data_IF_391623015962
#
_entry.id   IF_391623015962
#
_cell.length_a   1.000
_cell.length_b   1.000
_cell.length_c   1.000
_cell.angle_alpha   90.00
_cell.angle_beta   90.00
_cell.angle_gamma   90.00
#
_symmetry.space_group_name_H-M   'P 1'
#
loop_
_entity.id
_entity.type
_entity.pdbx_description
1 polymer ?
#
# COMPACT_ATOMS: atom_id res chain seq x y z
N UNK A 1 -36.44 37.29 -14.88
CA UNK A 1 -35.86 36.46 -13.79
C UNK A 1 -35.39 35.10 -14.18
N UNK A 2 -34.14 35.19 -13.56
CA UNK A 2 -33.06 34.57 -13.77
C UNK A 2 -32.77 33.32 -12.95
N UNK A 3 -33.62 32.85 -13.50
CA UNK A 3 -33.14 31.16 -12.58
C UNK A 3 -31.74 30.63 -12.68
N UNK A 4 -31.26 30.86 -11.35
CA UNK A 4 -29.96 29.87 -10.83
C UNK A 4 -29.71 28.52 -11.51
N UNK A 5 -28.99 28.86 -12.28
CA UNK A 5 -28.38 26.85 -12.86
C UNK A 5 -27.59 26.58 -11.80
N UNK A 6 -27.90 24.53 -11.58
CA UNK A 6 -27.46 23.80 -10.81
C UNK A 6 -26.94 23.00 -11.57
N UNK A 7 -26.35 22.32 -11.41
CA UNK A 7 -25.66 21.23 -11.61
C UNK A 7 -25.08 20.18 -10.83
N UNK A 8 -26.06 19.09 -10.51
CA UNK A 8 -25.82 18.05 -9.09
C UNK A 8 -25.73 16.66 -10.30
N UNK A 9 -24.92 16.48 -9.82
CA UNK A 9 -24.22 14.94 -10.26
C UNK A 9 -24.32 14.15 -9.01
N UNK A 10 -24.45 12.90 -8.93
CA UNK A 10 -24.40 11.79 -7.77
C UNK A 10 -23.61 10.88 -8.27
N UNK A 11 -23.04 9.69 -7.52
CA UNK A 11 -22.62 7.83 -8.16
C UNK A 11 -22.47 7.42 -6.51
N UNK A 12 -22.23 6.32 -7.35
CA UNK A 12 -21.57 4.83 -6.65
C UNK A 12 -19.98 4.40 -7.54
N UNK A 13 -19.09 3.74 -6.61
CA UNK A 13 -17.92 3.01 -7.46
C UNK A 13 -18.01 1.88 -6.80
N UNK A 14 -18.64 0.98 -6.64
CA UNK A 14 -17.86 -0.27 -6.08
C UNK A 14 -17.31 -1.83 -6.66
N UNK A 15 -16.00 -2.05 -6.04
CA UNK A 15 -14.89 -2.48 -6.66
C UNK A 15 -14.56 -3.35 -5.81
N UNK A 16 -14.43 -4.45 -6.73
CA UNK A 16 -14.22 -6.31 -6.39
C UNK A 16 -12.79 -6.71 -6.73
N UNK A 17 -11.32 -6.41 -6.35
CA UNK A 17 -10.65 -6.98 -6.53
C UNK A 17 -10.27 -8.61 -6.58
N UNK A 18 -9.83 -9.41 -7.59
CA UNK A 18 -9.38 -10.30 -7.52
C UNK A 18 -7.97 -10.86 -7.53
N UNK A 19 -7.01 -11.71 -6.81
CA UNK A 19 -5.79 -11.63 -7.44
C UNK A 19 -5.82 -12.86 -6.64
N UNK A 20 -5.21 -14.05 -7.74
CA UNK A 20 -4.61 -15.75 -7.53
C UNK A 20 -3.08 -15.79 -7.89
N UNK A 21 -2.37 -16.46 -7.28
CA UNK A 21 -0.87 -16.21 -7.41
C UNK A 21 -0.12 -17.03 -6.42
N UNK A 22 0.91 -17.73 -7.42
CA UNK A 22 1.81 -18.50 -6.52
C UNK A 22 3.36 -17.87 -6.67
N UNK A 23 3.56 -17.61 -5.22
CA UNK A 23 5.17 -17.17 -4.94
C UNK A 23 5.61 -18.05 -4.24
N UNK A 24 7.22 -17.93 -5.32
CA UNK A 24 8.08 -19.45 -5.19
C UNK A 24 9.15 -18.83 -5.04
N UNK A 25 9.27 -17.51 -3.22
CA UNK A 25 10.62 -17.65 -2.96
C UNK A 25 11.02 -17.89 -2.31
N UNK A 26 12.71 -17.73 -2.93
CA UNK A 26 13.82 -18.55 -2.18
C UNK A 26 13.70 -20.16 -2.32
N UNK A 27 12.60 -21.21 -2.89
CA UNK A 27 12.21 -21.94 -2.79
C UNK A 27 13.11 -22.94 -3.09
N UNK A 28 14.18 -22.48 -4.18
CA UNK A 28 15.26 -23.10 -4.23
C UNK A 28 16.08 -22.95 -3.77
N UNK A 29 16.32 -22.27 -2.53
CA UNK A 29 17.25 -21.62 -1.96
C UNK A 29 18.27 -21.01 -2.43
N UNK A 30 19.71 -21.04 -1.60
CA UNK A 30 20.29 -19.70 -1.97
C UNK A 30 21.56 -20.35 -1.64
N UNK A 31 22.50 -20.30 -2.39
CA UNK A 31 24.19 -20.01 -1.59
C UNK A 31 24.78 -19.02 -1.50
N UNK A 32 25.55 -18.58 -0.24
CA UNK A 32 26.19 -17.36 -0.91
C UNK A 32 27.69 -17.84 -0.15
N UNK A 33 28.87 -17.25 -0.80
CA UNK A 33 30.23 -17.20 -0.59
C UNK A 33 31.24 -15.57 -0.21
N UNK A 34 31.27 -15.88 0.91
CA UNK A 34 31.68 -14.31 1.79
C UNK A 34 33.13 -14.10 1.73
N UNK A 35 33.85 -15.25 1.46
CA UNK A 35 35.55 -15.33 1.88
C UNK A 35 35.81 -15.49 3.26
N UNK A 36 34.58 -15.54 4.13
CA UNK A 36 34.73 -15.79 5.50
C UNK A 36 35.75 -17.02 6.42
N UNK A 37 35.88 -18.30 5.38
CA UNK A 37 36.60 -19.17 5.48
C UNK A 37 38.02 -18.93 4.90
N UNK A 38 38.57 -18.39 3.57
CA UNK A 38 39.68 -18.56 3.18
C UNK A 38 40.10 -17.41 3.26
N UNK A 39 39.24 -16.29 3.27
CA UNK A 39 39.37 -14.19 2.69
C UNK A 39 39.14 -14.27 1.18
N UNK A 40 38.69 -15.33 0.45
CA UNK A 40 38.66 -15.17 -0.66
C UNK A 40 37.04 -16.03 -1.53
N UNK A 41 36.12 -15.13 -1.86
CA UNK A 41 35.01 -16.21 -1.89
C UNK A 41 34.94 -16.90 -3.00
N UNK A 42 35.94 -16.89 -4.09
CA UNK A 42 36.31 -17.76 -4.61
C UNK A 42 36.55 -18.92 -4.41
N UNK A 43 37.57 -19.31 -3.41
CA UNK A 43 38.65 -20.17 -2.62
C UNK A 43 37.42 -20.62 -1.67
N UNK A 44 36.58 -20.20 -1.92
CA UNK A 44 35.64 -20.85 -0.44
C UNK A 44 34.23 -21.41 -1.56
N UNK A 45 34.16 -21.59 -2.71
CA UNK A 45 33.09 -21.76 -3.71
C UNK A 45 34.07 -23.11 -4.25
N UNK A 46 35.44 -22.85 -4.63
CA UNK A 46 36.19 -23.77 -5.31
C UNK A 46 36.17 -25.45 -3.90
N UNK A 47 36.15 -24.73 -2.42
CA UNK A 47 36.44 -25.75 -1.77
C UNK A 47 34.92 -26.39 -1.50
N UNK A 48 33.84 -25.93 -2.12
CA UNK A 48 32.36 -26.32 -1.89
C UNK A 48 31.87 -25.80 -0.37
N UNK A 49 32.52 -24.79 -0.08
CA UNK A 49 31.88 -24.59 1.33
C UNK A 49 31.66 -22.75 1.67
N UNK A 50 30.19 -23.11 1.65
CA UNK A 50 29.07 -21.66 1.50
C UNK A 50 28.94 -21.29 2.69
N UNK A 51 28.76 -20.05 3.16
CA UNK A 51 29.41 -19.49 4.52
C UNK A 51 27.75 -19.21 4.93
N UNK A 52 26.81 -19.62 4.07
CA UNK A 52 25.31 -18.92 4.52
C UNK A 52 24.42 -19.28 3.29
N UNK A 53 23.28 -20.50 3.67
CA UNK A 53 22.66 -21.04 2.57
C UNK A 53 21.44 -21.04 3.42
N UNK A 54 20.17 -20.92 2.65
CA UNK A 54 18.64 -21.37 3.23
C UNK A 54 17.93 -21.33 2.50
N UNK A 55 16.85 -21.58 2.41
CA UNK A 55 15.45 -21.64 1.52
C UNK A 55 14.07 -21.75 2.15
N UNK A 56 13.46 -21.04 1.50
CA UNK A 56 11.61 -21.12 2.19
C UNK A 56 11.36 -22.40 1.91
N UNK A 57 10.58 -23.16 2.82
CA UNK A 57 9.40 -24.32 2.63
C UNK A 57 8.11 -24.11 2.29
N UNK A 58 7.68 -24.48 1.92
CA UNK A 58 6.10 -24.36 1.48
C UNK A 58 5.16 -23.76 -0.11
N UNK A 59 4.33 -24.39 0.08
CA UNK A 59 3.27 -23.97 -1.14
C UNK A 59 2.70 -22.56 -0.66
N UNK A 60 2.84 -21.23 -1.59
CA UNK A 60 2.38 -20.05 -1.04
C UNK A 60 1.70 -19.72 -2.38
N UNK A 61 0.80 -20.40 -2.21
CA UNK A 61 -0.70 -20.17 -3.14
C UNK A 61 -1.19 -18.93 -2.72
N UNK A 62 -1.35 -17.60 -3.33
CA UNK A 62 -2.02 -16.29 -2.97
C UNK A 62 -3.37 -16.24 -3.10
N UNK A 63 -4.33 -16.45 -2.52
CA UNK A 63 -5.80 -15.97 -2.99
C UNK A 63 -6.27 -14.87 -2.54
N UNK A 64 -5.63 -13.31 -2.64
CA UNK A 64 -5.94 -12.22 -2.31
C UNK A 64 -7.45 -11.43 -2.90
N UNK A 65 -8.36 -11.27 -1.95
CA UNK A 65 -9.33 -10.37 -2.33
C UNK A 65 -9.50 -9.09 -1.96
N UNK A 66 -9.87 -7.90 -2.67
CA UNK A 66 -10.20 -6.66 -1.64
C UNK A 66 -11.13 -6.29 -2.28
N UNK A 67 -11.92 -5.18 -1.46
CA UNK A 67 -13.23 -4.37 -2.07
C UNK A 67 -13.24 -2.91 -1.74
N UNK A 68 -13.79 -2.34 -2.18
CA UNK A 68 -14.11 -0.54 -2.25
C UNK A 68 -15.46 -0.57 -2.65
N UNK A 69 -16.14 0.53 -1.62
CA UNK A 69 -17.35 1.34 -1.54
C UNK A 69 -17.33 2.79 -1.63
N UNK A 70 -17.58 2.81 -2.38
CA UNK A 70 -17.33 4.54 -2.92
C UNK A 70 -18.39 5.27 -3.48
N UNK A 71 -18.51 6.26 -2.50
CA UNK A 71 -19.99 7.05 -2.69
C UNK A 71 -19.68 8.94 -3.25
N UNK A 72 -20.36 9.54 -3.89
CA UNK A 72 -19.99 10.72 -3.88
C UNK A 72 -21.81 11.38 -4.18
N UNK A 73 -21.42 12.64 -4.07
CA UNK A 73 -22.15 13.93 -4.52
C UNK A 73 -21.37 15.44 -4.51
N UNK A 74 -22.43 15.93 -5.40
CA UNK A 74 -21.60 17.77 -5.92
C UNK A 74 -22.68 17.88 -6.86
N UNK A 75 -22.67 19.12 -6.32
CA UNK A 75 -23.31 20.44 -6.91
C UNK A 75 -22.72 21.67 -7.28
N UNK A 76 -22.60 22.07 -8.16
CA UNK A 76 -22.19 23.16 -8.89
C UNK A 76 -23.68 24.45 -9.45
N UNK A 77 -23.36 25.35 -8.66
CA UNK A 77 -24.40 26.29 -8.49
C UNK A 77 -24.00 27.66 -8.98
N UNK A 78 -24.81 28.37 -10.09
CA UNK A 78 -23.99 29.72 -10.52
C UNK A 78 -24.83 31.31 -9.42
N UNK A 79 -24.32 31.11 -8.39
CA UNK A 79 -24.75 31.60 -7.52
C UNK A 79 -25.29 33.65 -7.85
N UNK A 80 -24.43 33.80 -8.41
CA UNK A 80 -24.01 35.40 -9.37
C UNK A 80 -23.53 34.88 -11.00
N UNK A 81 -24.64 35.55 -11.91
CA UNK A 81 -23.87 35.88 -12.77
C UNK A 81 -22.30 35.72 -13.28
N UNK A 82 -21.26 35.78 -12.42
CA UNK A 82 -20.24 35.90 -13.27
C UNK A 82 -19.26 34.94 -11.41
N UNK A 83 -19.87 33.96 -11.06
CA UNK A 83 -19.42 34.11 -9.77
C UNK A 83 -20.49 32.09 -9.70
N UNK A 84 -19.28 31.22 -9.75
CA UNK A 84 -19.89 29.51 -9.67
C UNK A 84 -19.15 28.69 -8.74
N UNK A 85 -19.69 28.62 -7.71
CA UNK A 85 -19.37 27.43 -6.48
C UNK A 85 -19.54 26.10 -6.64
N UNK A 86 -18.59 25.12 -6.68
CA UNK A 86 -18.47 24.18 -6.75
C UNK A 86 -18.93 23.13 -5.56
N UNK A 87 -19.32 22.20 -5.29
CA UNK A 87 -19.20 21.35 -4.05
C UNK A 87 -19.39 19.97 -3.80
N UNK A 88 -18.12 19.17 -3.62
CA UNK A 88 -18.83 17.59 -3.47
C UNK A 88 -18.13 16.72 -2.49
N UNK A 89 -18.57 15.88 -1.89
CA UNK A 89 -18.18 15.16 -1.11
C UNK A 89 -17.96 13.61 -2.02
N UNK A 90 -17.05 13.18 -1.68
CA UNK A 90 -16.89 11.61 -1.38
C UNK A 90 -16.27 11.05 -0.68
N UNK A 91 -17.30 9.59 -0.07
CA UNK A 91 -16.96 8.39 0.88
C UNK A 91 -15.93 7.70 0.50
N UNK A 92 -14.85 6.94 1.15
CA UNK A 92 -14.47 5.95 0.22
C UNK A 92 -13.65 5.12 1.15
N UNK A 93 -14.79 4.30 1.15
CA UNK A 93 -14.74 2.73 2.47
C UNK A 93 -13.77 2.08 1.24
N UNK A 94 -12.04 1.87 1.44
CA UNK A 94 -11.40 0.83 0.82
C UNK A 94 -11.38 -0.49 2.39
N UNK A 95 -11.90 -1.78 1.86
CA UNK A 95 -11.70 -2.84 2.90
C UNK A 95 -10.30 -3.21 3.10
N UNK A 96 -9.64 -3.65 3.94
CA UNK A 96 -8.32 -4.40 3.91
C UNK A 96 -8.25 -5.77 3.03
N UNK A 97 -7.01 -5.69 1.93
CA UNK A 97 -7.57 -7.01 2.06
C UNK A 97 -6.81 -8.24 2.37
N UNK A 98 -7.54 -9.22 2.13
CA UNK A 98 -7.93 -10.33 3.02
C UNK A 98 -7.57 -12.40 2.42
N UNK A 99 -7.03 -12.90 2.62
CA UNK A 99 -7.13 -14.26 1.85
C UNK A 99 -8.54 -14.38 1.77
N UNK A 100 -8.71 -15.33 1.01
CA UNK A 100 -9.91 -16.02 0.43
C UNK A 100 -10.16 -17.07 1.23
N UNK A 101 -9.68 -17.44 2.03
CA UNK A 101 -9.78 -19.09 2.66
C UNK A 101 -8.59 -18.87 4.20
N UNK A 102 -8.81 -17.55 4.77
CA UNK A 102 -7.88 -16.94 6.35
C UNK A 102 -7.21 -18.13 6.12
N UNK A 103 -6.37 -18.38 5.48
CA UNK A 103 -5.02 -19.13 5.68
C UNK A 103 -3.71 -18.35 6.28
N UNK A 104 -3.77 -16.94 6.39
CA UNK A 104 -2.82 -16.18 6.89
C UNK A 104 -2.46 -15.66 7.95
N UNK A 105 -1.55 -16.01 8.67
CA UNK A 105 -1.67 -15.18 9.73
C UNK A 105 -0.52 -13.86 10.44
N UNK A 106 -1.12 -13.07 11.45
CA UNK A 106 -0.32 -11.83 11.44
C UNK A 106 0.80 -12.18 13.37
N UNK A 107 1.57 -11.53 13.05
CA UNK A 107 2.49 -11.51 14.57
C UNK A 107 1.50 -10.65 15.71
N UNK A 108 1.41 -11.22 16.64
CA UNK A 108 1.00 -10.38 17.46
C UNK A 108 2.40 -9.98 18.50
N UNK A 109 2.36 -8.94 18.47
CA UNK A 109 3.90 -8.32 19.48
C UNK A 109 3.34 -8.02 20.36
N UNK A 110 2.39 -8.50 21.24
CA UNK A 110 1.82 -8.27 22.43
C UNK A 110 1.84 -9.88 23.21
N UNK A 111 1.80 -10.47 22.27
CA UNK A 111 1.24 -11.96 22.51
C UNK A 111 3.02 -12.87 22.60
N UNK A 112 3.65 -12.24 21.45
CA UNK A 112 4.62 -12.57 20.61
C UNK A 112 4.94 -13.85 19.83
N UNK A 113 3.11 -13.79 19.75
CA UNK A 113 2.74 -15.24 18.75
C UNK A 113 2.18 -14.56 17.03
N UNK A 114 2.01 -15.94 15.95
CA UNK A 114 1.55 -15.57 15.38
C UNK A 114 -0.13 -16.18 15.72
N UNK A 115 -0.75 -15.40 14.93
CA UNK A 115 -2.22 -15.81 15.28
C UNK A 115 -2.93 -15.68 13.78
N UNK A 116 -3.72 -16.73 13.31
CA UNK A 116 -4.59 -16.64 12.02
C UNK A 116 -5.62 -15.52 12.32
N UNK A 117 -5.61 -14.91 11.44
CA UNK A 117 -6.61 -14.04 10.59
C UNK A 117 -7.80 -14.16 10.72
N UNK A 118 -8.68 -13.66 11.02
CA UNK A 118 -10.03 -14.22 11.24
C UNK A 118 -10.09 -14.92 12.46
N UNK A 119 -9.80 -14.86 13.19
CA UNK A 119 -9.65 -15.71 14.84
C UNK A 119 -9.35 -14.91 15.61
N UNK A 120 -9.76 -15.24 17.18
CA UNK A 120 -9.00 -14.73 18.48
C UNK A 120 -9.26 -12.59 18.24
N UNK A 121 -10.19 -12.03 17.29
CA UNK A 121 -10.40 -10.56 17.48
C UNK A 121 -9.77 -10.02 15.95
N UNK A 122 -9.09 -10.81 15.49
CA UNK A 122 -8.06 -10.96 14.12
C UNK A 122 -8.79 -10.25 13.15
N UNK A 123 -9.12 -9.28 11.90
CA UNK A 123 -9.91 -8.84 11.29
C UNK A 123 -9.01 -10.09 10.29
N UNK A 124 -10.07 -10.12 9.60
CA UNK A 124 -9.28 -11.09 8.00
C UNK A 124 -8.12 -10.81 7.07
N UNK A 125 -8.55 -8.91 7.01
CA UNK A 125 -6.95 -8.53 6.39
C UNK A 125 -6.25 -8.33 7.49
N UNK A 126 -5.35 -8.84 8.74
CA UNK A 126 -4.75 -8.86 9.47
C UNK A 126 -4.69 -7.20 10.30
N UNK A 127 -5.77 -6.42 9.75
CA UNK A 127 -5.99 -5.00 10.77
C UNK A 127 -7.20 -5.08 10.29
N UNK A 128 -7.91 -3.27 11.51
CA UNK A 128 -9.28 -2.99 10.85
C UNK A 128 -9.35 -1.97 9.93
N UNK A 129 -10.75 -2.01 9.64
CA UNK A 129 -10.81 -1.02 8.10
C UNK A 129 -11.09 0.30 8.91
N UNK A 130 -10.54 1.26 8.56
CA UNK A 130 -10.35 2.99 8.65
C UNK A 130 -12.04 3.15 7.48
N UNK A 131 -12.59 3.48 8.43
CA UNK A 131 -14.05 4.31 8.15
C UNK A 131 -14.18 5.42 7.94
N UNK A 132 -13.46 6.18 7.87
CA UNK A 132 -12.81 7.88 8.08
C UNK A 132 -12.61 8.31 7.19
N UNK A 133 -12.79 8.08 6.16
CA UNK A 133 -12.48 8.41 4.78
C UNK A 133 -13.40 9.10 3.86
N UNK A 134 -13.26 10.53 4.07
CA UNK A 134 -13.99 11.55 3.44
C UNK A 134 -13.42 12.37 3.09
N UNK A 135 -13.52 12.72 1.62
CA UNK A 135 -12.92 13.44 1.01
C UNK A 135 -13.71 14.63 0.15
N UNK A 136 -13.69 15.80 0.51
CA UNK A 136 -14.25 17.09 0.44
C UNK A 136 -13.55 17.84 -0.98
N UNK A 137 -14.09 18.13 -1.74
CA UNK A 137 -13.99 19.37 -2.51
C UNK A 137 -14.56 20.47 -2.73
N UNK A 138 -13.89 21.22 -2.77
CA UNK A 138 -14.50 23.04 -3.19
C UNK A 138 -13.83 23.52 -4.36
N UNK A 139 -14.93 23.61 -5.57
CA UNK A 139 -13.95 24.86 -6.28
C UNK A 139 -14.46 26.32 -6.54
N UNK A 140 -13.95 27.20 -6.43
CA UNK A 140 -14.42 28.80 -6.76
C UNK A 140 -14.24 29.27 -8.28
N UNK A 141 -14.90 29.71 -9.18
CA UNK A 141 -14.85 30.33 -10.31
C UNK A 141 -15.65 31.91 -10.45
N UNK A 142 -14.83 32.52 -10.36
CA UNK A 142 -15.23 33.89 -10.03
C UNK A 142 -14.69 34.46 -11.88
N UNK A 143 -15.74 35.43 -12.57
CA UNK A 143 -15.16 36.31 -13.38
C UNK A 143 -15.28 37.71 -12.49
N UNK A 144 -14.14 38.50 -12.35
CA UNK A 144 -13.57 39.50 -11.45
C UNK A 144 -13.97 40.77 -12.39
N UNK A 145 -13.90 40.68 -13.52
CA UNK A 145 -14.58 41.18 -15.16
C UNK A 145 -14.48 40.92 -16.23
N UNK A 146 -14.95 41.01 -16.93
CA UNK A 146 -15.23 40.57 -18.52
C UNK A 146 -14.41 39.55 -18.73
N UNK A 147 -12.76 40.17 -18.67
CA UNK A 147 -12.11 39.65 -19.26
C UNK A 147 -10.98 39.14 -18.19
N UNK A 148 -11.71 38.91 -17.26
CA UNK A 148 -10.22 38.12 -15.86
C UNK A 148 -11.21 37.51 -15.28
N UNK A 149 -10.56 36.33 -15.27
CA UNK A 149 -11.46 34.73 -14.28
C UNK A 149 -10.47 34.63 -13.18
N UNK A 150 -10.73 34.58 -12.16
CA UNK A 150 -10.28 33.36 -11.06
C UNK A 150 -10.59 32.38 -10.77
N UNK A 151 -10.06 31.43 -10.64
CA UNK A 151 -10.19 29.48 -10.36
C UNK A 151 -9.70 29.46 -8.88
N UNK A 152 -10.29 28.60 -8.10
CA UNK A 152 -9.68 28.17 -7.05
C UNK A 152 -10.35 27.01 -6.53
N UNK A 153 -9.22 26.01 -6.14
CA UNK A 153 -9.83 24.61 -5.44
C UNK A 153 -9.01 24.04 -4.40
N UNK A 154 -10.08 23.51 -3.67
CA UNK A 154 -8.64 22.37 -2.27
C UNK A 154 -9.85 21.03 -2.89
N UNK A 155 -8.82 20.20 -2.26
CA UNK A 155 -9.71 18.58 -2.16
C UNK A 155 -8.75 17.49 -1.58
N UNK A 156 -8.94 16.68 -0.99
CA UNK A 156 -8.75 15.87 -0.13
C UNK A 156 -8.82 14.72 -0.79
N UNK A 157 -7.87 13.64 -1.65
CA UNK A 157 -7.83 12.22 -2.35
C UNK A 157 -6.82 11.34 -1.21
N UNK A 158 -7.88 10.46 -0.93
CA UNK A 158 -7.26 9.09 -0.13
C UNK A 158 -6.69 8.13 -1.16
N UNK A 159 -5.37 7.18 -0.53
CA UNK A 159 -5.17 5.97 -1.49
C UNK A 159 -5.60 5.05 -1.53
N UNK A 160 -5.71 4.39 -2.90
CA UNK A 160 -5.90 3.17 -2.20
C UNK A 160 -5.32 2.24 -2.29
N UNK A 161 -4.58 1.67 -0.93
CA UNK A 161 -3.96 0.56 -0.78
C UNK A 161 -3.20 -0.37 -1.33
N UNK A 162 -2.44 -0.84 -1.88
CA UNK A 162 -1.60 -1.53 -3.02
C UNK A 162 -2.48 -3.09 -2.57
N UNK A 163 -2.97 -3.81 -3.06
CA UNK A 163 -3.01 -5.12 -2.68
C UNK A 163 -1.07 -5.66 -2.14
N UNK A 164 -0.11 -5.27 -3.10
CA UNK A 164 1.71 -5.88 -2.42
C UNK A 164 1.16 -5.75 -0.84
N UNK A 165 1.26 -4.77 0.04
CA UNK A 165 1.23 -4.47 1.46
C UNK A 165 0.29 -6.11 2.08
N UNK A 166 -0.96 -6.30 1.71
CA UNK A 166 -1.47 -7.53 2.18
C UNK A 166 -0.86 -9.01 1.36
N UNK A 167 0.29 -9.00 0.43
CA UNK A 167 0.98 -9.84 0.15
C UNK A 167 1.64 -10.14 1.39
N UNK A 168 2.23 -9.34 2.40
CA UNK A 168 3.06 -9.84 3.55
C UNK A 168 2.65 -11.01 4.22
N UNK A 169 1.85 -11.04 4.64
CA UNK A 169 1.21 -11.89 5.90
C UNK A 169 1.39 -13.60 5.19
N UNK A 170 1.41 -13.47 3.84
CA UNK A 170 1.87 -15.21 3.17
C UNK A 170 3.28 -15.17 3.21
N UNK A 171 3.80 -14.30 4.08
CA UNK A 171 5.08 -14.93 4.22
C UNK A 171 5.47 -14.93 6.29
N UNK A 172 4.34 -15.20 6.78
CA UNK A 172 4.20 -15.89 7.78
C UNK A 172 3.95 -17.39 7.73
N UNK A 173 4.31 -18.54 8.56
CA UNK A 173 3.36 -19.70 8.66
C UNK A 173 2.66 -19.60 8.82
N UNK A 174 1.23 -20.66 8.40
CA UNK A 174 2.32 -21.84 7.74
C UNK A 174 2.42 -21.92 6.37
N UNK A 175 1.82 -20.65 5.62
CA UNK A 175 2.32 -20.06 4.48
C UNK A 175 3.45 -20.09 3.82
N UNK A 176 4.72 -19.67 4.43
CA UNK A 176 6.25 -19.34 4.04
C UNK A 176 7.26 -19.50 5.61
N UNK A 177 7.82 -19.95 5.40
CA UNK A 177 8.72 -20.51 6.46
C UNK A 177 9.97 -20.79 5.77
N UNK A 178 10.73 -19.62 6.24
CA UNK A 178 12.19 -19.46 5.60
C UNK A 178 13.16 -20.26 6.61
N UNK A 179 13.87 -21.11 6.51
CA UNK A 179 15.43 -21.61 6.96
C UNK A 179 16.55 -20.89 6.33
N UNK A 180 17.51 -20.63 7.33
CA UNK A 180 18.90 -20.21 7.01
C UNK A 180 19.87 -21.27 8.29
N UNK A 181 20.95 -21.83 7.42
CA UNK A 181 21.87 -22.67 7.77
C UNK A 181 23.27 -21.25 7.22
N UNK A 182 24.56 -21.29 8.74
CA UNK A 182 25.43 -20.18 8.18
C UNK A 182 26.81 -21.22 9.23
N UNK A 183 28.06 -21.08 8.88
CA UNK A 183 29.39 -21.56 9.71
C UNK A 183 29.21 -20.54 10.78
N UNK A 184 29.18 -21.74 11.27
CA UNK A 184 29.34 -21.24 12.91
C UNK A 184 29.94 -21.74 13.74
N UNK A 185 30.88 -21.81 14.52
CA UNK A 185 32.22 -22.26 15.36
C UNK A 185 31.74 -23.56 16.27
N UNK A 186 32.48 -24.19 16.30
CA UNK A 186 31.95 -25.96 16.62
C UNK A 186 30.95 -26.13 15.86
N UNK A 187 30.15 -26.20 15.25
CA UNK A 187 29.69 -26.86 14.20
C UNK A 187 30.13 -27.87 12.92
N UNK A 188 29.81 -28.55 12.28
CA UNK A 188 30.32 -28.97 11.03
C UNK A 188 30.37 -27.76 9.52
N UNK A 189 30.53 -27.18 8.91
CA UNK A 189 31.16 -26.53 7.90
C UNK A 189 29.96 -27.12 7.42
N UNK A 190 28.92 -26.04 6.50
CA UNK A 190 28.31 -26.25 5.53
C UNK A 190 29.06 -26.65 4.31
N UNK A 191 28.31 -27.36 3.42
CA UNK A 191 29.09 -27.81 2.51
C UNK A 191 28.23 -27.95 1.34
N UNK A 192 29.10 -28.00 -0.12
CA UNK A 192 28.09 -28.06 -1.07
C UNK A 192 27.24 -29.54 -1.17
N UNK A 193 27.69 -30.42 -0.40
CA UNK A 193 26.88 -31.99 -0.76
C UNK A 193 25.97 -31.73 0.52
N UNK A 194 25.73 -31.03 1.65
CA UNK A 194 24.81 -30.73 2.64
C UNK A 194 24.71 -29.27 2.51
N UNK A 195 24.12 -28.47 1.62
CA UNK A 195 24.54 -27.11 1.74
C UNK A 195 22.31 -26.70 2.86
N UNK A 196 22.07 -27.76 3.05
CA UNK A 196 20.79 -27.20 3.42
C UNK A 196 20.33 -28.55 4.79
N UNK A 197 21.00 -28.68 5.93
CA UNK A 197 21.59 -29.34 6.53
C UNK A 197 19.73 -29.43 7.12
N UNK A 198 19.17 -30.83 7.04
CA UNK A 198 17.66 -30.90 7.83
C UNK A 198 17.36 -30.70 9.40
N UNK A 199 18.58 -30.76 9.43
CA UNK A 199 19.16 -30.35 11.21
C UNK A 199 20.13 -29.36 11.38
N UNK A 200 19.61 -28.18 11.66
CA UNK A 200 20.65 -27.21 12.40
C UNK A 200 20.40 -26.75 13.24
N UNK A 201 21.32 -27.18 14.40
CA UNK A 201 20.94 -26.77 15.96
C UNK A 201 21.04 -25.62 16.24
N UNK A 202 20.91 -23.97 15.87
CA UNK A 202 20.47 -22.65 15.97
C UNK A 202 19.22 -22.71 15.26
N UNK A 203 18.18 -22.38 16.19
CA UNK A 203 16.54 -22.17 15.38
C UNK A 203 16.86 -20.65 14.94
N UNK A 204 16.33 -20.78 13.89
CA UNK A 204 15.71 -19.94 13.13
C UNK A 204 14.74 -18.98 13.42
N UNK A 205 14.23 -18.08 13.61
CA UNK A 205 12.98 -17.31 14.11
C UNK A 205 12.28 -17.43 13.04
N UNK A 206 11.06 -17.73 12.97
CA UNK A 206 10.06 -17.47 11.68
C UNK A 206 9.86 -16.22 11.17
N UNK A 207 9.48 -16.34 9.59
CA UNK A 207 9.12 -15.21 9.64
C UNK A 207 7.81 -14.20 10.30
N UNK A 208 7.89 -13.16 10.82
CA UNK A 208 6.75 -12.60 11.53
C UNK A 208 6.30 -11.01 11.12
N UNK A 209 5.65 -10.96 10.16
CA UNK A 209 5.18 -9.86 9.70
C UNK A 209 3.67 -9.75 10.24
N UNK A 210 3.37 -8.40 10.53
CA UNK A 210 2.31 -7.62 11.46
C UNK A 210 2.09 -6.57 10.42
N UNK A 211 0.80 -6.02 10.48
CA UNK A 211 0.05 -4.48 10.53
C UNK A 211 0.06 -4.15 11.49
N UNK A 212 0.37 -2.78 11.51
CA UNK A 212 -0.70 -1.92 12.57
C UNK A 212 -2.10 -1.79 12.64
N UNK A 213 -2.37 -2.08 13.81
CA UNK A 213 -4.12 -2.76 13.81
C UNK A 213 -4.82 -1.89 13.35
N UNK A 214 -4.51 -0.51 13.81
CA UNK A 214 -5.76 0.97 13.40
C UNK A 214 -4.72 1.44 12.48
N UNK A 215 -4.32 0.66 11.01
CA UNK A 215 -3.80 1.56 10.35
C UNK A 215 -4.42 2.69 9.41
N UNK A 216 -4.25 3.72 9.45
CA UNK A 216 -4.89 5.08 8.64
C UNK A 216 -4.39 4.86 7.10
N UNK A 217 -5.80 5.67 6.56
CA UNK A 217 -5.65 5.19 5.06
C UNK A 217 -4.65 7.03 4.77
N UNK A 218 -3.51 6.61 3.96
CA UNK A 218 -3.12 7.54 3.16
C UNK A 218 -3.96 8.72 2.12
N UNK A 219 -3.67 10.00 2.77
CA UNK A 219 -3.94 10.85 1.51
C UNK A 219 -3.16 11.67 1.70
N UNK A 220 -4.00 12.81 0.40
CA UNK A 220 -2.92 14.06 0.03
C UNK A 220 -4.04 15.25 -0.11
N UNK A 221 -4.01 16.48 0.77
CA UNK A 221 -4.53 17.50 0.48
C UNK A 221 -3.71 18.21 -0.67
N UNK A 222 -4.89 18.87 -1.80
CA UNK A 222 -4.71 20.04 -2.82
C UNK A 222 -5.34 20.75 -3.08
N UNK A 223 -4.09 22.16 -3.27
CA UNK A 223 -5.08 23.27 -3.47
C UNK A 223 -4.22 23.87 -4.47
N UNK A 224 -5.06 25.03 -5.41
CA UNK A 224 -4.69 25.62 -6.38
C UNK A 224 -5.67 26.94 -6.29
N UNK A 225 -5.19 27.90 -7.23
CA UNK A 225 -5.73 29.24 -7.48
C UNK A 225 -4.85 29.35 -9.19
N UNK A 226 -5.64 30.08 -9.57
CA UNK A 226 -5.11 30.54 -11.03
C UNK A 226 -6.28 31.55 -11.49
N UNK A 227 -5.48 33.01 -12.18
CA UNK A 227 -6.08 33.82 -12.38
C UNK A 227 -5.88 33.99 -13.94
N UNK A 228 -6.41 34.62 -15.07
CA UNK A 228 -6.65 34.30 -16.25
C UNK A 228 -7.28 35.64 -16.63
N UNK A 229 -6.19 36.25 -17.69
CA UNK A 229 -6.73 37.55 -17.86
C UNK A 229 -6.35 37.49 -19.19
N UNK A 230 -7.85 37.85 -20.31
CA UNK A 230 -7.45 38.22 -21.85
C UNK A 230 -6.76 39.51 -22.18
N UNK A 231 -5.81 39.80 -22.85
CA UNK A 231 -5.34 41.11 -23.49
C UNK A 231 -5.65 41.15 -24.59
N UNK A 232 -6.54 42.38 -25.00
CA UNK A 232 -6.60 42.73 -25.90
C UNK A 232 -7.80 41.69 -26.80
N UNK A 233 -7.39 41.72 -28.13
CA UNK A 233 -7.79 40.65 -29.13
C UNK A 233 -6.91 39.20 -29.43
N UNK A 234 -7.95 38.75 -28.61
CA UNK A 234 -6.91 36.66 -28.98
C UNK A 234 -5.87 36.64 -28.22
N UNK A 235 -5.20 37.66 -27.44
CA UNK A 235 -4.42 37.00 -26.32
C UNK A 235 -4.57 36.83 -24.98
N UNK A 236 -4.30 35.71 -23.91
CA UNK A 236 -4.65 35.33 -22.81
C UNK A 236 -3.67 35.01 -22.02
N UNK A 237 -3.63 35.38 -20.86
CA UNK A 237 -2.38 35.63 -19.82
C UNK A 237 -2.89 34.58 -18.74
N UNK A 238 -2.04 33.68 -18.06
CA UNK A 238 -2.84 32.57 -17.58
C UNK A 238 -1.34 32.44 -15.98
N UNK A 239 -1.57 33.21 -14.80
CA UNK A 239 -0.49 32.79 -13.84
C UNK A 239 -1.44 31.60 -12.50
N UNK A 240 -0.85 30.57 -12.05
CA UNK A 240 -1.53 29.41 -11.70
C UNK A 240 -0.10 29.17 -10.43
N UNK A 241 -0.73 29.32 -9.07
CA UNK A 241 0.15 28.61 -7.99
C UNK A 241 -0.82 27.16 -7.52
N UNK A 242 0.11 26.22 -7.53
CA UNK A 242 -0.43 24.60 -7.18
C UNK A 242 0.42 24.32 -6.25
N UNK A 243 -0.37 23.78 -5.04
CA UNK A 243 0.22 23.38 -3.12
C UNK A 243 -0.46 21.46 -3.31
N UNK A 244 0.38 21.28 -2.33
CA UNK A 244 0.07 19.94 -1.91
C UNK A 244 0.59 19.38 -0.84
N UNK A 245 -0.14 18.33 0.14
CA UNK A 245 0.44 18.18 1.35
C UNK A 245 0.17 16.26 1.68
N UNK A 246 0.84 15.95 1.84
CA UNK A 246 0.82 14.22 2.29
C UNK A 246 0.88 13.92 3.58
N UNK A 247 -0.52 13.24 4.00
CA UNK A 247 -0.35 12.46 5.43
C UNK A 247 -0.44 10.86 5.25
N UNK A 248 -0.15 10.32 6.14
CA UNK A 248 -0.39 8.98 6.67
C UNK A 248 0.51 8.03 5.67
N UNK A 249 1.29 8.96 5.09
CA UNK A 249 2.12 7.86 3.97
C UNK A 249 2.85 6.65 4.19
N UNK A 250 2.60 5.81 3.78
CA UNK A 250 2.49 4.02 4.48
C UNK A 250 4.12 3.93 4.29
N UNK A 251 4.43 3.83 5.07
CA UNK A 251 6.74 3.81 5.32
C UNK A 251 6.82 2.34 5.34
N UNK A 252 7.42 1.75 4.08
CA UNK A 252 7.91 0.38 4.46
C UNK A 252 9.22 0.31 5.09
N UNK A 253 9.22 -0.44 6.44
CA UNK A 253 10.37 -0.66 7.08
C UNK A 253 11.32 -1.95 6.70
#
# INVERSE_FOLDING_TARGET
>A
MVTRSHLFTMGADLRFTRQDAFRDVQSRGFLNFTGMLTGNPLSDLLLGLPTVSGGATLDNPQQLRARSHNFFIQDSIQIKPNVTLSAGLRYELNLPPFDANDKASVYDPLTGQLVAVGANGVPRGGYNTDKNNLAPRLGLTWSLTPDTVVRGGYGIFYDQSALSPGEGLYFNPPLFNFGMAFQYPGLPPLTLTDPFPASFPIPTAPTATTFQQDLQTAYLQQWHTSIQHQLGRGQVVEIAYVGSRGHNLLRGS
#
